data_IF_886338254061
#
_entry.id   IF_886338254061
#
_cell.length_a   1.000
_cell.length_b   1.000
_cell.length_c   1.000
_cell.angle_alpha   90.00
_cell.angle_beta   90.00
_cell.angle_gamma   90.00
#
_symmetry.space_group_name_H-M   'P 1'
#
loop_
_entity.id
_entity.type
_entity.pdbx_description
1 polymer ?
#
# COMPACT_ATOMS: atom_id res chain seq x y z
N UNK A 1 -19.68 15.54 18.21
CA UNK A 1 -18.23 15.57 17.43
C UNK A 1 -16.90 15.43 17.85
N UNK A 2 -17.12 14.51 18.51
CA UNK A 2 -15.37 13.32 18.54
C UNK A 2 -15.13 13.40 17.10
N UNK A 3 -13.66 14.88 17.15
CA UNK A 3 -12.69 14.09 16.26
C UNK A 3 -11.67 13.23 16.70
N UNK A 4 -12.18 12.22 16.22
CA UNK A 4 -11.09 10.83 16.50
C UNK A 4 -9.34 11.41 16.25
N UNK A 5 -8.90 12.01 16.94
CA UNK A 5 -7.67 11.93 17.05
C UNK A 5 -6.98 10.20 16.65
N UNK A 6 -7.03 9.93 15.43
CA UNK A 6 -5.85 8.71 15.30
C UNK A 6 -4.39 9.23 15.82
N UNK A 7 -4.10 8.59 16.85
CA UNK A 7 -2.60 8.02 17.50
C UNK A 7 -2.03 7.87 16.24
N UNK A 8 -1.16 7.73 15.08
CA UNK A 8 -0.72 7.66 14.16
C UNK A 8 0.56 6.79 14.54
N UNK A 9 1.09 7.09 15.93
CA UNK A 9 2.23 7.29 16.29
C UNK A 9 2.24 6.38 17.98
N UNK A 10 2.75 5.13 18.93
CA UNK A 10 3.18 5.15 20.16
C UNK A 10 3.54 6.17 20.87
N UNK A 11 3.73 6.29 21.84
CA UNK A 11 4.60 6.80 23.03
C UNK A 11 6.04 6.95 22.68
N UNK A 12 6.63 5.68 22.48
CA UNK A 12 7.91 5.53 21.79
C UNK A 12 8.39 5.89 20.59
N UNK A 13 7.26 6.01 19.88
CA UNK A 13 8.10 7.01 17.93
C UNK A 13 7.65 6.24 17.21
N UNK A 14 6.96 5.07 17.67
CA UNK A 14 6.78 3.86 16.05
C UNK A 14 5.74 4.23 15.48
N UNK A 15 5.52 4.35 14.60
CA UNK A 15 4.84 4.15 13.40
C UNK A 15 3.44 3.31 13.83
N UNK A 16 1.89 3.36 13.74
CA UNK A 16 1.21 2.62 13.76
C UNK A 16 0.19 2.12 12.76
N UNK A 17 0.01 1.40 11.85
CA UNK A 17 -1.15 1.55 10.90
C UNK A 17 -2.44 1.36 11.16
N UNK A 18 -3.08 2.36 11.23
CA UNK A 18 -4.46 3.05 11.28
C UNK A 18 -5.48 2.05 10.76
N UNK A 19 -5.56 1.07 10.49
CA UNK A 19 -6.59 -0.04 9.89
C UNK A 19 -7.97 0.56 9.95
N UNK A 20 -8.91 0.64 10.77
CA UNK A 20 -9.82 0.78 10.73
C UNK A 20 -10.31 2.14 10.22
N UNK A 21 -9.53 3.07 10.27
CA UNK A 21 -10.01 4.78 9.70
C UNK A 21 -9.33 4.51 8.15
N UNK A 22 -8.72 3.51 7.68
CA UNK A 22 -7.93 3.42 6.44
C UNK A 22 -9.12 2.48 6.22
N UNK A 23 -9.60 1.70 6.49
CA UNK A 23 -10.80 0.64 5.65
C UNK A 23 -11.77 1.58 5.42
N UNK A 24 -12.62 2.61 6.65
CA UNK A 24 -13.46 3.33 6.05
C UNK A 24 -13.27 4.27 5.17
N UNK A 25 -12.25 5.15 5.29
CA UNK A 25 -12.25 6.14 4.58
C UNK A 25 -11.44 6.40 3.32
N UNK A 26 -10.47 5.15 2.90
CA UNK A 26 -9.13 5.13 1.85
C UNK A 26 -10.40 5.13 0.74
N UNK A 27 -9.96 6.38 0.16
CA UNK A 27 -10.27 5.96 -1.78
C UNK A 27 -9.49 5.57 -2.85
N UNK A 28 -9.83 4.94 -4.08
CA UNK A 28 -8.60 4.60 -5.02
C UNK A 28 -7.81 5.63 -4.84
N UNK A 29 -8.11 7.03 -5.24
CA UNK A 29 -7.16 8.13 -5.37
C UNK A 29 -6.15 8.39 -3.83
N UNK A 30 -6.56 8.38 -2.68
CA UNK A 30 -5.60 7.71 -1.37
C UNK A 30 -4.72 7.09 -2.01
N UNK A 31 -5.29 5.46 -2.47
CA UNK A 31 -4.74 4.52 -2.63
C UNK A 31 -3.64 4.51 -3.45
N UNK A 32 -3.96 5.39 -4.82
CA UNK A 32 -2.73 6.01 -6.09
C UNK A 32 -2.05 7.04 -5.30
N UNK A 33 -2.00 7.77 -4.39
CA UNK A 33 -0.91 8.84 -3.95
C UNK A 33 -0.25 7.59 -2.73
N UNK A 34 -0.45 6.90 -2.04
CA UNK A 34 0.65 5.91 -1.62
C UNK A 34 1.36 5.28 -2.13
N UNK A 35 0.79 4.79 -3.39
CA UNK A 35 1.64 3.93 -4.53
C UNK A 35 2.54 4.60 -4.88
N UNK A 36 2.40 5.77 -5.57
CA UNK A 36 3.21 7.16 -6.00
C UNK A 36 4.45 7.09 -4.98
N UNK A 37 4.32 7.21 -3.88
CA UNK A 37 5.40 7.31 -2.54
C UNK A 37 5.83 5.95 -2.41
N UNK A 38 5.35 5.02 -1.71
CA UNK A 38 6.20 3.72 -1.65
C UNK A 38 6.01 2.44 -2.80
N UNK A 39 5.22 2.53 -3.47
CA UNK A 39 4.81 1.98 -4.39
C UNK A 39 5.66 1.81 -5.81
N UNK A 40 6.15 0.39 -6.19
CA UNK A 40 6.68 0.23 -7.43
C UNK A 40 6.62 -1.20 -8.09
N UNK A 41 6.18 -1.22 -9.47
CA UNK A 41 6.34 -2.42 -10.13
C UNK A 41 8.12 -3.26 -10.63
N UNK A 42 7.60 -4.55 -10.48
CA UNK A 42 8.98 -5.56 -10.53
C UNK A 42 8.26 -6.67 -11.20
N UNK A 43 9.37 -6.98 -12.56
CA UNK A 43 8.14 -8.61 -13.48
C UNK A 43 6.52 -8.28 -13.25
N UNK A 44 6.25 -7.24 -13.27
CA UNK A 44 4.85 -7.41 -13.66
C UNK A 44 4.38 -7.31 -12.06
N UNK A 45 4.73 -7.51 -11.18
CA UNK A 45 4.24 -7.51 -10.01
C UNK A 45 4.45 -6.67 -9.34
N UNK A 46 3.55 -5.79 -8.32
CA UNK A 46 3.28 -4.74 -7.54
C UNK A 46 3.93 -4.62 -6.51
N UNK A 47 4.61 -4.42 -5.78
CA UNK A 47 5.34 -4.28 -4.24
C UNK A 47 5.25 -2.82 -3.93
N UNK A 48 4.95 -2.98 -2.13
CA UNK A 48 4.45 -1.62 -1.43
C UNK A 48 5.65 -1.44 -0.18
N UNK A 49 6.56 -0.63 -0.31
CA UNK A 49 7.43 -0.52 0.21
C UNK A 49 7.72 -0.17 2.28
N UNK A 50 6.34 -0.69 2.71
CA UNK A 50 5.74 -1.01 4.46
C UNK A 50 7.11 -0.84 5.29
N UNK A 51 8.21 -0.42 4.93
CA UNK A 51 9.34 -1.02 5.87
C UNK A 51 8.89 -0.61 7.07
N UNK A 52 8.23 0.81 7.76
CA UNK A 52 8.11 1.03 9.14
C UNK A 52 7.88 -0.18 9.85
N UNK A 53 6.76 -1.17 9.62
CA UNK A 53 5.96 -2.05 10.08
C UNK A 53 6.09 -2.66 10.59
N UNK A 54 6.19 -3.29 11.83
CA UNK A 54 6.23 -5.11 12.04
C UNK A 54 5.09 -5.89 11.57
N UNK A 55 5.57 -7.04 11.43
CA UNK A 55 5.01 -8.43 10.60
C UNK A 55 3.38 -8.31 11.01
N UNK A 56 3.03 -8.31 12.35
CA UNK A 56 1.73 -7.76 12.73
C UNK A 56 0.25 -6.72 11.80
N UNK A 57 1.32 -5.63 12.39
CA UNK A 57 1.00 -4.67 10.86
C UNK A 57 0.74 -4.83 9.35
N UNK A 58 1.84 -5.59 9.20
CA UNK A 58 1.63 -5.62 7.35
C UNK A 58 0.49 -6.78 7.48
N UNK A 59 0.09 -7.68 8.33
CA UNK A 59 -1.13 -8.64 7.98
C UNK A 59 -2.56 -7.55 8.20
N UNK A 60 -2.25 -6.46 9.01
CA UNK A 60 -3.43 -5.48 9.24
C UNK A 60 -3.36 -4.50 7.70
N UNK A 61 -1.93 -4.24 7.31
CA UNK A 61 -2.28 -3.81 5.50
C UNK A 61 -2.61 -4.88 4.41
N UNK A 62 -2.39 -6.18 4.70
CA UNK A 62 -2.93 -7.33 3.93
C UNK A 62 -4.54 -7.00 3.84
N UNK A 63 -4.92 -7.80 5.08
CA UNK A 63 -6.66 -7.24 5.73
C UNK A 63 -6.93 -6.13 4.92
N UNK A 64 -6.55 -4.62 5.10
CA UNK A 64 -7.35 -3.49 4.25
C UNK A 64 -7.04 -3.60 3.34
N UNK A 65 -6.41 -4.38 2.47
CA UNK A 65 -6.23 -4.41 0.82
C UNK A 65 -7.32 -5.71 0.39
N UNK A 66 -7.21 -6.27 0.83
CA UNK A 66 -8.22 -7.30 0.69
C UNK A 66 -9.68 -6.57 1.26
N UNK A 67 -9.94 -5.88 2.25
CA UNK A 67 -11.46 -5.70 2.21
C UNK A 67 -11.80 -4.76 2.09
N UNK A 68 -11.10 -3.88 1.67
CA UNK A 68 -11.55 -2.44 1.06
C UNK A 68 -11.94 -2.45 -0.52
N UNK A 69 -10.22 -3.12 -1.57
CA UNK A 69 -10.11 -3.09 -2.73
C UNK A 69 -10.67 -4.78 -3.02
N UNK A 70 -10.27 -5.93 -2.88
CA UNK A 70 -10.35 -7.11 -3.07
C UNK A 70 -9.34 -7.49 -3.65
N UNK A 71 -8.01 -6.97 -3.26
CA UNK A 71 -6.65 -7.11 -3.54
C UNK A 71 -6.34 -8.21 -2.30
N UNK A 72 -5.82 -9.42 -2.64
CA UNK A 72 -5.22 -10.22 -2.19
C UNK A 72 -3.75 -9.55 -2.12
N UNK A 73 -2.90 -10.15 -0.89
CA UNK A 73 -1.32 -9.84 -1.08
C UNK A 73 -0.78 -10.57 0.02
N UNK A 74 0.61 -10.72 -0.57
CA UNK A 74 1.83 -11.13 0.48
C UNK A 74 2.71 -10.31 1.12
N UNK A 75 2.82 -11.06 2.31
CA UNK A 75 3.65 -10.28 2.99
C UNK A 75 5.28 -10.77 2.70
N UNK A 76 6.37 -10.12 1.90
CA UNK A 76 7.39 -10.80 1.82
C UNK A 76 8.87 -10.21 2.24
N UNK A 77 9.74 -10.67 2.86
CA UNK A 77 10.93 -10.07 3.20
C UNK A 77 12.05 -9.86 2.65
N UNK A 78 12.80 -8.55 2.77
CA UNK A 78 13.72 -8.19 2.46
C UNK A 78 15.39 -8.99 3.14
N UNK A 79 15.26 -10.07 2.78
CA UNK A 79 16.46 -10.62 3.82
C UNK A 79 18.16 -9.68 4.09
N UNK A 80 18.39 -9.02 3.14
CA UNK A 80 19.48 -8.16 3.41
C UNK A 80 19.02 -7.10 4.44
N UNK A 81 17.91 -6.83 4.94
CA UNK A 81 17.75 -5.62 5.75
C UNK A 81 17.00 -5.78 7.08
N UNK A 82 16.28 -7.16 7.08
CA UNK A 82 15.63 -7.90 8.11
C UNK A 82 13.48 -6.73 7.89
N UNK A 83 13.88 -6.22 6.94
CA UNK A 83 12.16 -5.58 7.07
C UNK A 83 11.46 -6.13 5.72
N UNK A 84 9.93 -5.87 6.56
CA UNK A 84 8.72 -6.59 5.50
C UNK A 84 8.39 -5.81 4.35
N UNK A 85 7.68 -6.22 3.17
CA UNK A 85 7.05 -5.39 2.38
C UNK A 85 5.41 -6.00 1.96
N UNK A 86 4.80 -5.59 1.16
CA UNK A 86 3.72 -6.30 0.56
C UNK A 86 3.99 -6.30 -1.07
N UNK A 87 3.35 -7.51 -1.41
CA UNK A 87 3.96 -8.05 -2.29
C UNK A 87 2.33 -8.11 -3.49
N UNK A 88 2.21 -8.05 -4.33
CA UNK A 88 0.99 -8.81 -4.91
C UNK A 88 1.59 -9.28 -6.08
N UNK A 89 0.87 -10.63 -6.55
CA UNK A 89 0.93 -11.11 -8.19
C UNK A 89 0.50 -10.45 -9.45
N UNK A 90 0.78 -11.03 -9.49
CA UNK A 90 0.28 -10.78 -11.46
C UNK A 90 -1.32 -10.31 -12.07
N UNK A 91 -2.06 -11.21 -11.28
CA UNK A 91 -3.10 -10.65 -11.07
C UNK A 91 -3.93 -9.93 -10.52
N UNK A 92 -3.46 -9.61 -9.07
CA UNK A 92 -4.02 -8.78 -8.09
C UNK A 92 -3.04 -7.54 -8.41
N UNK A 93 -1.73 -7.48 -9.14
CA UNK A 93 -1.31 -5.89 -9.77
C UNK A 93 -2.15 -5.48 -10.82
N UNK A 94 -2.74 -6.62 -11.81
CA UNK A 94 -3.28 -5.93 -12.73
C UNK A 94 -4.85 -5.33 -12.07
N UNK A 95 -5.47 -5.39 -11.36
CA UNK A 95 -6.85 -5.47 -10.25
C UNK A 95 -6.39 -4.05 -9.66
N UNK A 96 -5.31 -3.75 -8.75
CA UNK A 96 -4.78 -3.15 -7.98
C UNK A 96 -4.63 -1.81 -9.19
N UNK A 97 -3.64 -1.70 -10.17
CA UNK A 97 -3.31 -0.86 -11.18
C UNK A 97 -4.80 0.15 -11.86
N UNK A 98 -6.10 -1.34 -12.10
CA UNK A 98 -6.80 -0.75 -12.64
C UNK A 98 -7.83 0.36 -11.69
N UNK A 99 -7.74 0.14 -10.00
CA UNK A 99 -7.93 1.47 -8.93
C UNK A 99 -7.38 2.24 -9.10
N UNK A 100 -6.17 2.31 -9.55
CA UNK A 100 -5.38 3.45 -9.01
C UNK A 100 -4.80 4.25 -10.59
N UNK A 101 -5.07 3.86 -11.63
CA UNK A 101 -4.93 4.41 -12.93
C UNK A 101 -5.25 5.85 -12.95
N UNK A 102 -6.34 5.97 -12.90
CA UNK A 102 -7.24 7.09 -13.25
C UNK A 102 -7.08 8.13 -12.48
N UNK A 103 -6.35 7.82 -11.27
CA UNK A 103 -5.98 9.39 -10.39
C UNK A 103 -4.15 9.47 -10.27
N UNK A 104 -3.49 8.66 -11.16
CA UNK A 104 -1.80 8.82 -11.48
C UNK A 104 -2.01 10.10 -12.16
N UNK A 105 -0.94 10.71 -11.69
CA UNK A 105 -0.20 12.22 -12.53
C UNK A 105 0.91 11.30 -13.42
N UNK A 106 0.95 11.88 -14.68
CA UNK A 106 1.86 11.54 -15.58
C UNK A 106 3.01 11.43 -15.41
N UNK A 107 3.58 11.77 -14.71
CA UNK A 107 5.05 11.45 -14.38
C UNK A 107 5.35 10.81 -13.37
N UNK A 108 4.23 9.86 -12.49
CA UNK A 108 4.27 8.45 -11.86
C UNK A 108 4.02 7.37 -12.35
N UNK A 109 3.46 7.47 -13.42
CA UNK A 109 2.97 6.29 -14.80
C UNK A 109 3.66 5.15 -14.88
N UNK A 110 5.11 5.75 -15.24
CA UNK A 110 6.19 4.79 -14.62
C UNK A 110 6.42 3.76 -13.70
N UNK A 111 5.96 3.78 -12.24
CA UNK A 111 6.16 3.31 -11.53
C UNK A 111 4.60 1.95 -11.61
N UNK A 112 3.69 2.20 -12.64
CA UNK A 112 2.74 1.40 -12.98
C UNK A 112 3.61 0.29 -14.02
N UNK A 113 4.57 1.03 -14.80
CA UNK A 113 5.18 0.33 -15.78
C UNK A 113 4.74 0.61 -17.47
N UNK A 114 4.14 1.81 -17.50
CA UNK A 114 3.58 2.53 -18.57
C UNK A 114 4.53 3.65 -18.99
N UNK A 115 5.45 3.55 -20.30
CA UNK A 115 6.71 4.25 -20.42
C UNK A 115 6.16 5.77 -20.73
N UNK A 116 6.57 6.89 -20.67
CA UNK A 116 6.36 8.22 -21.49
C UNK A 116 6.60 8.34 -22.85
N UNK A 117 5.32 7.99 -23.36
CA UNK A 117 4.82 8.14 -25.33
C UNK A 117 5.66 9.20 -25.45
#
# INVERSE_FOLDING_TARGET
GSILTIELTTPDGKKIFPYEYLRDNMTGEGLAYWYCDDGYIYNRTSRICTYGYSYEEQKLVSKFLQEKFKIDSSIDHRKTRGDYYIRLKIKETQDFISIIRPYMIESMKYKIGEKKK
#
